data_IF_299957464120
#
_entry.id   IF_299957464120
#
_cell.length_a   1.000
_cell.length_b   1.000
_cell.length_c   1.000
_cell.angle_alpha   90.00
_cell.angle_beta   90.00
_cell.angle_gamma   90.00
#
_symmetry.space_group_name_H-M   'P 1'
#
loop_
_entity.id
_entity.type
_entity.pdbx_description
1 polymer ?
#
# COMPACT_ATOMS: atom_id res chain seq x y z
N UNK A 1 -13.51 0.73 -9.65
CA UNK A 1 -14.22 1.06 -8.17
C UNK A 1 -13.80 2.18 -7.51
N UNK A 2 -13.36 2.51 -6.63
CA UNK A 2 -12.51 3.50 -6.23
C UNK A 2 -10.88 2.88 -6.06
N UNK A 3 -9.79 3.55 -6.59
CA UNK A 3 -9.12 3.05 -6.71
C UNK A 3 -7.99 3.14 -5.53
N UNK A 4 -7.05 2.67 -5.87
CA UNK A 4 -6.28 1.80 -4.39
C UNK A 4 -5.73 3.28 -3.61
N UNK A 5 -4.82 4.13 -4.56
CA UNK A 5 -4.20 5.49 -4.04
C UNK A 5 -5.61 5.93 -3.40
N UNK A 6 -6.80 6.13 -3.50
CA UNK A 6 -7.78 6.65 -2.48
C UNK A 6 -8.12 6.17 -1.40
N UNK A 7 -7.67 4.99 -1.32
CA UNK A 7 -7.89 4.25 0.19
C UNK A 7 -6.31 4.92 0.74
N UNK A 8 -5.35 4.68 -0.05
CA UNK A 8 -3.63 5.01 0.81
C UNK A 8 -4.29 6.79 1.02
N UNK A 9 -4.46 7.31 0.24
CA UNK A 9 -4.19 8.76 0.92
C UNK A 9 -5.58 9.05 2.16
N UNK A 10 -6.45 8.11 2.21
CA UNK A 10 -7.76 8.60 3.06
C UNK A 10 -7.19 7.58 4.10
N UNK A 11 -6.89 6.66 4.75
CA UNK A 11 -6.55 5.29 5.22
C UNK A 11 -4.97 5.48 5.91
N UNK A 12 -3.98 5.13 5.07
CA UNK A 12 -3.53 4.53 5.41
C UNK A 12 -2.33 5.91 5.53
N UNK A 13 -2.44 6.97 4.49
CA UNK A 13 -1.34 8.22 4.70
C UNK A 13 -1.13 8.66 6.00
N UNK A 14 -2.41 9.38 6.37
CA UNK A 14 -2.65 9.72 8.31
C UNK A 14 -1.81 9.35 9.19
N UNK A 15 -2.31 7.89 9.17
CA UNK A 15 -1.19 6.96 9.99
C UNK A 15 -0.04 7.06 9.77
N UNK A 16 0.47 6.69 8.85
CA UNK A 16 1.95 6.74 8.34
C UNK A 16 2.88 8.12 8.47
N UNK A 17 2.31 9.28 8.06
CA UNK A 17 2.85 10.36 8.62
C UNK A 17 2.88 10.77 9.77
N UNK A 18 1.75 10.59 10.59
CA UNK A 18 2.00 10.36 12.10
C UNK A 18 3.13 9.83 12.98
N UNK A 19 3.41 8.23 12.24
CA UNK A 19 4.49 7.56 12.75
C UNK A 19 5.61 7.93 12.44
N UNK A 20 5.89 8.72 11.11
CA UNK A 20 6.78 9.23 10.95
C UNK A 20 7.18 10.81 12.07
N UNK A 21 5.92 11.10 12.09
CA UNK A 21 6.18 12.60 13.24
C UNK A 21 6.72 11.84 14.41
N UNK A 22 6.31 10.80 14.51
CA UNK A 22 6.84 10.20 16.32
C UNK A 22 7.93 9.46 16.03
N UNK A 23 8.71 9.54 15.12
CA UNK A 23 10.15 8.93 14.95
C UNK A 23 10.07 7.30 15.12
N UNK A 24 9.21 6.63 14.52
CA UNK A 24 8.74 5.53 14.28
C UNK A 24 9.08 4.86 13.51
N UNK A 25 9.20 5.54 12.04
CA UNK A 25 9.26 5.35 10.52
C UNK A 25 9.63 6.53 10.57
N UNK A 26 10.99 6.30 9.56
CA UNK A 26 12.30 7.29 9.14
C UNK A 26 11.35 8.14 7.64
N UNK A 27 10.75 7.00 7.02
CA UNK A 27 9.98 7.42 5.54
C UNK A 27 9.31 6.78 5.29
N UNK A 28 8.27 6.73 4.20
CA UNK A 28 7.56 6.06 3.58
C UNK A 28 7.43 6.59 2.13
N UNK A 29 6.62 5.37 1.04
CA UNK A 29 5.97 5.61 -0.01
C UNK A 29 5.01 4.86 -0.76
N UNK A 30 4.79 4.99 -2.00
CA UNK A 30 3.88 4.26 -2.94
C UNK A 30 4.82 4.27 -4.16
N UNK A 31 4.82 3.12 -4.57
CA UNK A 31 5.49 3.01 -6.05
C UNK A 31 4.14 2.06 -6.86
N UNK A 32 3.96 3.40 -8.07
CA UNK A 32 2.61 2.96 -8.75
C UNK A 32 3.18 2.73 -10.01
N UNK A 33 2.46 2.15 -10.97
CA UNK A 33 2.85 1.83 -12.32
C UNK A 33 2.22 3.22 -12.82
N UNK A 34 3.05 3.66 -14.17
CA UNK A 34 2.91 4.67 -15.25
C UNK A 34 1.88 4.04 -16.15
N UNK A 35 1.60 2.85 -16.17
CA UNK A 35 0.87 2.07 -17.70
C UNK A 35 -0.15 0.64 -16.90
N UNK A 36 -1.29 0.34 -16.71
CA UNK A 36 -1.33 -0.01 -16.04
C UNK A 36 -3.17 -0.18 -15.53
N UNK A 37 -3.84 -1.14 -14.76
CA UNK A 37 -5.05 -0.99 -14.26
C UNK A 37 -4.83 -0.24 -13.01
N UNK A 38 -6.12 0.21 -12.27
CA UNK A 38 -6.08 0.66 -11.28
C UNK A 38 -5.96 0.00 -9.62
N UNK A 39 -5.07 -1.19 -9.68
CA UNK A 39 -4.80 -1.80 -8.73
C UNK A 39 -3.56 -2.01 -8.53
N UNK A 40 -2.73 -1.42 -9.08
CA UNK A 40 -1.05 -1.41 -8.94
C UNK A 40 -0.60 -0.43 -7.53
N UNK A 41 -0.41 -1.14 -6.56
CA UNK A 41 0.06 -0.50 -5.23
C UNK A 41 0.90 -1.59 -4.80
N UNK A 42 2.33 -0.73 -4.80
CA UNK A 42 3.80 -1.15 -3.52
C UNK A 42 4.21 -0.24 -2.74
N UNK A 43 4.10 -0.32 -1.52
CA UNK A 43 4.37 0.65 -0.67
C UNK A 43 5.70 -0.06 0.31
N UNK A 44 6.18 0.63 0.28
CA UNK A 44 8.00 0.76 0.85
C UNK A 44 7.99 1.54 2.18
N UNK A 45 8.79 1.29 3.17
CA UNK A 45 8.89 1.99 4.54
C UNK A 45 10.34 1.84 4.95
N UNK A 46 10.76 3.37 4.76
CA UNK A 46 12.19 2.90 5.75
C UNK A 46 12.17 3.18 6.98
N UNK A 47 13.14 2.32 7.59
CA UNK A 47 13.32 2.30 9.42
C UNK A 47 14.69 1.62 9.36
N UNK A 48 15.34 2.24 10.61
CA UNK A 48 16.55 1.43 10.78
C UNK A 48 17.48 0.26 10.70
N UNK A 49 16.17 -0.46 10.84
CA UNK A 49 17.03 -1.82 11.50
C UNK A 49 15.61 -3.21 11.52
N UNK A 50 15.33 -4.22 11.44
CA UNK A 50 14.98 -4.96 11.67
C UNK A 50 13.30 -4.77 12.57
N UNK A 51 14.19 -4.31 13.64
CA UNK A 51 13.89 -4.35 15.34
C UNK A 51 12.46 -2.97 15.17
N UNK A 52 13.11 -2.03 14.64
CA UNK A 52 12.16 -0.79 14.53
C UNK A 52 11.21 -1.55 13.72
N UNK A 53 11.22 -2.49 12.29
CA UNK A 53 10.49 -2.34 11.31
C UNK A 53 9.15 -3.17 12.15
N UNK A 54 9.23 -4.19 12.89
CA UNK A 54 8.23 -4.59 13.95
C UNK A 54 7.61 -4.04 14.75
N UNK A 55 8.11 -3.53 15.46
CA UNK A 55 7.17 -2.31 15.94
C UNK A 55 6.30 -1.17 15.91
N UNK A 56 6.91 -0.71 14.64
CA UNK A 56 6.62 0.39 13.56
C UNK A 56 5.18 -0.88 13.12
N UNK A 57 5.34 -1.69 12.61
CA UNK A 57 4.45 -2.69 11.73
C UNK A 57 2.97 -2.71 12.97
N UNK A 58 3.89 -3.14 14.05
CA UNK A 58 2.43 -3.41 15.13
C UNK A 58 1.72 -2.08 15.35
N UNK A 59 2.07 -1.39 15.92
CA UNK A 59 1.77 -0.11 15.75
C UNK A 59 0.83 0.26 14.75
N UNK A 60 1.38 0.26 13.84
CA UNK A 60 0.82 0.81 12.30
C UNK A 60 -0.61 -0.05 12.00
N UNK A 61 -0.28 -1.38 12.12
CA UNK A 61 -1.91 -2.11 12.16
C UNK A 61 -2.71 -1.68 13.17
N UNK A 62 -2.23 -1.49 14.24
CA UNK A 62 -2.74 -1.26 15.55
C UNK A 62 -4.05 0.00 15.38
N UNK A 63 -3.51 0.81 14.96
CA UNK A 63 -4.19 2.13 14.43
C UNK A 63 -4.74 2.02 13.86
N UNK A 64 -5.10 1.10 12.43
CA UNK A 64 -5.68 1.41 11.69
C UNK A 64 -6.96 0.00 11.55
N UNK A 65 -6.87 -0.91 12.40
CA UNK A 65 -7.52 -1.85 12.97
C UNK A 65 -8.38 -0.70 13.63
N UNK A 66 -8.09 -0.13 14.83
CA UNK A 66 -8.84 1.02 16.01
C UNK A 66 -9.45 1.89 15.00
N UNK A 67 -9.02 2.81 14.21
CA UNK A 67 -9.65 4.42 13.34
C UNK A 67 -10.36 3.86 11.95
N UNK A 68 -10.05 2.88 11.26
CA UNK A 68 -10.78 2.33 10.12
C UNK A 68 -11.24 0.57 10.00
N UNK A 69 -12.12 0.13 11.03
CA UNK A 69 -12.51 -1.33 11.50
C UNK A 69 -13.03 -1.74 9.83
N UNK A 70 -12.41 -2.84 9.60
CA UNK A 70 -12.23 -3.46 8.25
C UNK A 70 -11.32 -2.67 6.76
N UNK A 71 -11.03 -2.14 7.46
CA UNK A 71 -9.61 -1.63 6.02
C UNK A 71 -8.90 -2.73 5.59
N UNK A 72 -8.74 -3.82 6.23
CA UNK A 72 -8.38 -5.08 5.46
C UNK A 72 -8.89 -5.81 4.68
N UNK A 73 -10.35 -5.62 4.66
CA UNK A 73 -11.01 -6.81 3.65
C UNK A 73 -11.33 -5.66 2.53
N UNK A 74 -11.03 -4.66 2.97
CA UNK A 74 -11.45 -3.48 1.67
C UNK A 74 -9.87 -3.76 0.76
N UNK A 75 -9.09 -3.28 1.08
CA UNK A 75 -7.49 -4.09 0.47
C UNK A 75 -7.31 -5.23 0.51
N UNK A 76 -7.83 -6.07 0.82
CA UNK A 76 -7.66 -7.32 0.20
C UNK A 76 -8.77 -7.89 -0.86
N UNK A 77 -9.90 -7.24 -0.94
CA UNK A 77 -10.79 -7.27 -2.15
C UNK A 77 -10.05 -6.42 -3.23
N UNK A 78 -9.52 -5.64 -3.23
CA UNK A 78 -8.77 -4.40 -3.94
C UNK A 78 -7.20 -5.55 -4.50
N UNK A 79 -6.61 -6.34 -4.04
CA UNK A 79 -5.56 -7.17 -4.22
C UNK A 79 -6.46 -8.22 -4.77
N UNK A 80 -7.28 -8.77 -4.96
CA UNK A 80 -7.47 -10.08 -5.31
C UNK A 80 -8.31 -9.93 -6.50
N UNK A 81 -8.33 -8.39 -6.57
CA UNK A 81 -9.30 -7.64 -8.01
C UNK A 81 -8.01 -7.63 -9.12
N UNK A 82 -7.05 -7.42 -8.43
CA UNK A 82 -5.68 -6.91 -8.91
C UNK A 82 -5.65 -8.35 -10.51
N UNK A 83 -5.22 -7.49 -11.78
CA UNK A 83 -5.08 -8.37 -12.96
C UNK A 83 -3.83 -7.65 -13.66
N UNK A 84 -2.55 -8.58 -13.11
CA UNK A 84 -1.32 -8.11 -13.92
C UNK A 84 -1.34 -8.14 -15.51
N UNK A 85 -1.79 -7.02 -16.10
CA UNK A 85 -1.78 -7.00 -17.21
C UNK A 85 -0.35 -7.10 -18.21
N UNK A 86 0.62 -8.74 -17.71
CA UNK A 86 1.68 -9.12 -18.40
C UNK A 86 1.41 -9.52 -19.96
N UNK A 87 1.20 -8.28 -20.89
CA UNK A 87 1.35 -8.86 -22.19
C UNK A 87 2.37 -9.91 -22.85
N UNK A 88 2.56 -10.53 -23.78
CA UNK A 88 3.33 -10.90 -24.65
C UNK A 88 2.97 -11.34 -26.09
N UNK A 89 3.93 -10.41 -26.87
CA UNK A 89 4.00 -10.17 -28.00
C UNK A 89 3.78 -11.58 -28.90
N UNK A 90 3.05 -11.97 -29.43
CA UNK A 90 2.63 -12.88 -30.52
C UNK A 90 2.17 -12.80 -31.86
N UNK A 91 3.32 -12.61 -32.51
CA UNK A 91 3.83 -11.91 -33.74
C UNK A 91 1.91 -11.74 -34.52
N UNK A 92 2.22 -10.35 -35.09
CA UNK A 92 0.95 -10.33 -36.28
C UNK A 92 1.53 -11.28 -37.61
N UNK A 93 1.08 -12.62 -37.85
CA UNK A 93 1.72 -12.68 -39.05
C UNK A 93 0.92 -12.19 -40.31
N UNK A 94 1.82 -11.59 -40.94
CA UNK A 94 1.70 -10.71 -42.69
C UNK A 94 0.69 -11.99 -43.43
#
# INVERSE_FOLDING_TARGET
MPKINVAVDSVFAPVLDELVAEGMLVNWGILTHSWGDEWNWNVYYGVENHRAFLDFWSEYIGRLNERHPGWWQQVWDLCTDHKDNIYVHRRPRE
#
